data_IF_754594398466
#
_entry.id   IF_754594398466
#
_cell.length_a   1.000
_cell.length_b   1.000
_cell.length_c   1.000
_cell.angle_alpha   90.00
_cell.angle_beta   90.00
_cell.angle_gamma   90.00
#
_symmetry.space_group_name_H-M   'P 1'
#
loop_
_entity.id
_entity.type
_entity.pdbx_description
1 polymer ?
#
# COMPACT_ATOMS: atom_id res chain seq x y z
N UNK A 1 -20.26 14.76 36.76
CA UNK A 1 -19.54 15.68 38.09
C UNK A 1 -17.69 16.13 37.35
N UNK A 2 -17.70 17.20 37.39
CA UNK A 2 -16.34 17.80 36.54
C UNK A 2 -15.08 17.33 37.60
N UNK A 3 -14.25 16.73 37.01
CA UNK A 3 -13.32 16.10 37.95
C UNK A 3 -12.21 17.41 38.67
N UNK A 4 -11.35 17.03 39.13
CA UNK A 4 -10.85 18.24 40.02
C UNK A 4 -9.30 18.55 39.42
N UNK A 5 -8.90 19.17 38.33
CA UNK A 5 -8.02 19.42 37.30
C UNK A 5 -6.93 19.67 37.93
N UNK A 6 -6.71 20.14 39.83
CA UNK A 6 -5.29 20.41 40.16
C UNK A 6 -5.38 19.18 41.04
N UNK A 7 -5.61 17.89 41.48
CA UNK A 7 -5.57 16.30 41.49
C UNK A 7 -5.23 15.87 40.07
N UNK A 8 -5.10 16.32 39.05
CA UNK A 8 -4.96 15.17 38.13
C UNK A 8 -3.57 15.00 37.44
N UNK A 9 -3.42 13.57 37.27
CA UNK A 9 -2.02 13.00 37.02
C UNK A 9 -2.36 13.11 35.26
N UNK A 10 -1.23 13.30 35.13
CA UNK A 10 -0.41 13.39 33.61
C UNK A 10 -0.95 12.34 32.52
N UNK A 11 -1.40 10.84 33.25
CA UNK A 11 -2.09 10.02 32.52
C UNK A 11 -3.27 10.05 32.70
N UNK A 12 -4.07 10.90 33.46
CA UNK A 12 -5.45 10.76 33.97
C UNK A 12 -5.31 12.31 32.50
N UNK A 13 -4.88 13.41 32.20
CA UNK A 13 -4.70 14.39 31.18
C UNK A 13 -4.67 13.75 29.90
N UNK A 14 -3.86 12.83 29.57
CA UNK A 14 -3.52 12.58 28.42
C UNK A 14 -4.81 10.59 28.09
N UNK A 15 -5.18 10.70 29.00
CA UNK A 15 -6.53 9.54 28.91
C UNK A 15 -8.02 10.13 28.25
N UNK A 16 -7.94 11.58 29.10
CA UNK A 16 -9.17 12.01 29.22
C UNK A 16 -9.27 12.54 27.15
N UNK A 17 -7.89 13.35 27.46
CA UNK A 17 -7.57 14.22 26.18
C UNK A 17 -7.42 13.55 25.27
N UNK A 18 -7.24 11.84 25.26
CA UNK A 18 -7.49 10.94 24.06
C UNK A 18 -9.13 11.14 24.03
N UNK A 19 -9.67 10.62 25.28
CA UNK A 19 -11.21 10.42 25.02
C UNK A 19 -12.01 11.78 24.49
N UNK A 20 -11.57 12.85 24.78
CA UNK A 20 -12.09 14.19 24.24
C UNK A 20 -12.05 14.20 22.32
N UNK A 21 -10.87 14.31 22.09
CA UNK A 21 -10.32 15.08 20.97
C UNK A 21 -9.29 13.46 20.33
N UNK A 22 -9.41 12.81 20.72
CA UNK A 22 -9.10 11.53 19.74
C UNK A 22 -10.54 10.77 19.46
N UNK A 23 -10.84 11.51 18.43
CA UNK A 23 -12.78 11.12 17.95
C UNK A 23 -12.74 9.40 17.27
N UNK A 24 -13.10 8.37 18.10
CA UNK A 24 -13.06 6.91 17.75
C UNK A 24 -13.64 7.00 16.67
N UNK A 25 -14.23 7.86 16.34
CA UNK A 25 -15.09 7.69 14.74
C UNK A 25 -13.95 7.96 13.49
N UNK A 26 -13.13 9.28 14.04
CA UNK A 26 -11.52 9.76 12.98
C UNK A 26 -10.53 7.92 13.14
N UNK A 27 -10.49 7.35 14.35
CA UNK A 27 -9.77 6.36 14.23
C UNK A 27 -9.85 5.31 13.49
N UNK A 28 -11.39 4.76 13.43
CA UNK A 28 -12.15 3.79 12.93
C UNK A 28 -11.83 4.40 11.46
N UNK A 29 -12.14 5.59 11.06
CA UNK A 29 -11.83 5.78 9.71
C UNK A 29 -10.29 5.81 9.22
N UNK A 30 -9.52 6.20 9.70
CA UNK A 30 -8.32 6.15 9.66
C UNK A 30 -7.53 4.74 9.45
N UNK A 31 -7.74 3.57 10.13
CA UNK A 31 -7.96 2.03 9.91
C UNK A 31 -8.88 1.65 8.61
N UNK A 32 -9.78 1.93 8.83
CA UNK A 32 -10.45 1.65 7.58
C UNK A 32 -10.13 1.89 6.19
N UNK A 33 -9.20 3.10 6.18
CA UNK A 33 -8.71 3.71 4.79
C UNK A 33 -7.41 2.71 4.90
N UNK A 34 -6.30 2.61 6.04
CA UNK A 34 -5.31 1.74 6.08
C UNK A 34 -5.97 0.20 5.32
N UNK A 35 -6.80 -0.23 6.05
CA UNK A 35 -7.60 -1.61 5.40
C UNK A 35 -7.58 -1.61 4.35
N UNK A 36 -8.47 -0.84 3.86
CA UNK A 36 -9.01 -0.52 2.47
C UNK A 36 -8.19 -0.45 0.88
N UNK A 37 -6.58 0.25 1.81
CA UNK A 37 -5.46 0.95 0.89
C UNK A 37 -5.22 -0.20 -0.28
N UNK A 38 -5.04 -0.13 -1.09
CA UNK A 38 -4.20 -0.57 -2.72
C UNK A 38 -3.12 0.17 -3.00
N UNK A 39 -2.51 -0.18 -3.91
CA UNK A 39 -1.48 0.14 -4.93
C UNK A 39 -2.17 1.16 -5.68
N UNK A 40 -3.20 0.84 -6.68
CA UNK A 40 -3.86 1.07 -7.45
C UNK A 40 -3.19 1.61 -8.37
N UNK A 41 -3.23 2.77 -9.34
CA UNK A 41 -1.95 2.73 -10.68
C UNK A 41 -0.90 3.65 -9.91
N UNK A 42 -0.84 3.80 -8.62
CA UNK A 42 0.76 4.38 -7.84
C UNK A 42 1.68 3.24 -7.90
N UNK A 43 3.08 4.10 -8.74
CA UNK A 43 4.25 3.60 -8.71
C UNK A 43 4.38 2.56 -6.91
N UNK A 44 4.87 1.87 -7.35
CA UNK A 44 5.94 1.09 -5.53
C UNK A 44 6.10 1.88 -5.07
N UNK A 45 7.13 2.83 -5.18
CA UNK A 45 7.56 3.67 -4.02
C UNK A 45 6.73 4.93 -3.51
N UNK A 46 5.65 5.22 -4.36
CA UNK A 46 4.47 6.16 -4.43
C UNK A 46 3.54 5.20 -3.42
N UNK A 47 3.15 4.34 -3.63
CA UNK A 47 2.17 3.18 -2.84
C UNK A 47 2.97 3.11 -0.95
N UNK A 48 4.04 2.68 -1.51
CA UNK A 48 4.93 2.38 0.24
C UNK A 48 5.14 3.61 1.29
N UNK A 49 5.30 5.12 0.32
CA UNK A 49 5.14 6.53 0.99
C UNK A 49 3.82 6.30 1.76
N UNK A 50 2.86 5.97 0.93
CA UNK A 50 1.89 6.19 1.81
C UNK A 50 1.51 5.41 2.85
N UNK A 51 1.56 4.42 2.38
CA UNK A 51 1.33 3.02 3.32
C UNK A 51 2.27 3.60 4.76
N UNK A 52 3.44 3.85 4.87
CA UNK A 52 3.71 4.41 5.66
C UNK A 52 3.47 5.89 6.12
N UNK A 53 2.27 6.53 6.07
CA UNK A 53 1.78 7.81 6.40
C UNK A 53 0.76 7.18 7.24
N UNK A 54 -0.41 6.17 6.74
CA UNK A 54 -1.14 5.96 7.03
C UNK A 54 -0.39 4.16 8.59
N UNK A 55 0.30 4.00 8.58
CA UNK A 55 0.93 3.37 9.52
C UNK A 55 1.38 3.88 10.60
N UNK A 56 1.83 5.09 10.36
CA UNK A 56 2.30 6.05 11.26
C UNK A 56 0.50 6.31 12.61
N UNK A 57 -0.24 6.56 11.84
CA UNK A 57 -1.42 6.41 12.27
C UNK A 57 -2.31 5.49 13.30
N UNK A 58 -1.67 3.96 12.22
CA UNK A 58 -2.26 2.92 13.03
C UNK A 58 -1.33 2.40 13.51
N UNK A 59 -0.35 2.21 14.44
CA UNK A 59 0.74 1.69 15.15
C UNK A 59 0.12 0.25 15.41
N UNK A 60 -1.02 0.96 15.90
CA UNK A 60 -1.72 -1.06 16.62
C UNK A 60 -2.05 -2.02 15.50
N UNK A 61 -1.85 -1.63 13.95
CA UNK A 61 -2.29 -2.28 13.30
C UNK A 61 -1.36 -2.84 12.91
N UNK A 62 -0.11 -2.48 12.75
CA UNK A 62 1.50 -2.70 12.48
C UNK A 62 2.65 -3.27 13.41
N UNK A 63 2.29 -3.80 14.23
CA UNK A 63 2.90 -3.73 15.65
C UNK A 63 4.32 -4.24 15.29
N UNK A 64 4.95 -5.54 13.94
CA UNK A 64 6.51 -5.56 14.09
C UNK A 64 6.21 -5.64 12.20
N UNK A 65 7.20 -6.07 12.47
CA UNK A 65 8.22 -5.93 10.82
C UNK A 65 7.68 -7.56 9.97
N UNK A 66 6.94 -8.27 10.45
CA UNK A 66 6.77 -9.24 9.84
C UNK A 66 5.21 -8.80 8.97
N UNK A 67 4.13 -8.54 10.40
CA UNK A 67 2.93 -7.33 9.85
C UNK A 67 2.58 -6.53 8.80
N UNK A 68 3.82 -5.80 9.04
CA UNK A 68 4.13 -4.70 8.04
C UNK A 68 4.30 -5.53 6.74
N UNK A 69 5.24 -6.28 6.33
CA UNK A 69 5.50 -7.23 5.36
C UNK A 69 4.02 -7.26 4.58
N UNK A 70 3.37 -8.67 5.29
CA UNK A 70 1.86 -9.18 5.41
C UNK A 70 0.83 -7.81 4.62
N UNK A 71 0.99 -6.60 5.79
CA UNK A 71 0.17 -5.82 4.90
C UNK A 71 0.63 -4.91 3.63
N UNK A 72 1.79 -4.68 3.51
CA UNK A 72 2.47 -4.53 1.98
C UNK A 72 2.06 -5.35 0.97
N UNK A 73 2.54 -6.82 1.33
CA UNK A 73 1.84 -7.11 0.00
C UNK A 73 0.26 -7.53 0.23
N UNK A 74 -0.49 -7.27 0.78
CA UNK A 74 -1.94 -7.49 0.57
C UNK A 74 -2.46 -5.92 0.22
N UNK A 75 -1.09 -5.05 -0.13
CA UNK A 75 -1.68 -3.55 -0.60
C UNK A 75 -1.30 -3.47 -2.29
N UNK A 76 0.10 -4.52 -2.08
CA UNK A 76 0.35 -4.65 -3.63
C UNK A 76 -0.32 -5.30 -4.84
N UNK A 77 -0.27 -4.61 -5.99
CA UNK A 77 -1.10 -5.27 -7.59
C UNK A 77 -0.85 -6.65 -7.26
N UNK A 78 -1.43 -7.55 -7.50
CA UNK A 78 -1.71 -9.26 -8.26
C UNK A 78 -0.01 -9.32 -8.68
N UNK A 79 -0.18 -9.11 -9.59
CA UNK A 79 1.04 -9.38 -10.89
C UNK A 79 2.76 -9.21 -9.90
N UNK A 80 2.70 -8.15 -9.59
CA UNK A 80 3.75 -7.40 -8.28
C UNK A 80 3.98 -8.73 -7.39
N UNK A 81 2.56 -8.96 -6.47
CA UNK A 81 2.77 -9.95 -5.79
C UNK A 81 3.05 -11.13 -6.25
N UNK A 82 2.65 -11.47 -6.97
CA UNK A 82 2.71 -13.62 -8.07
C UNK A 82 4.67 -12.64 -8.04
N UNK A 83 5.30 -12.19 -8.63
CA UNK A 83 7.26 -11.84 -8.53
C UNK A 83 7.91 -11.89 -6.96
N UNK A 84 6.95 -11.10 -6.47
CA UNK A 84 7.45 -10.95 -4.84
C UNK A 84 7.28 -11.94 -4.08
N UNK A 85 6.39 -13.14 -3.74
CA UNK A 85 6.70 -14.18 -3.53
C UNK A 85 7.07 -15.34 -4.56
N UNK A 86 7.89 -15.21 -5.97
CA UNK A 86 8.31 -16.29 -6.52
C UNK A 86 9.62 -16.56 -5.75
N UNK A 87 9.58 -17.99 -5.19
CA UNK A 87 10.86 -18.28 -4.93
C UNK A 87 10.36 -19.17 -3.59
N UNK A 88 11.65 -19.76 -3.13
CA UNK A 88 11.47 -20.87 -1.65
C UNK A 88 10.95 -20.30 -0.46
N UNK A 89 10.76 -18.64 -0.27
CA UNK A 89 10.56 -18.57 1.12
C UNK A 89 10.27 -16.91 0.52
N UNK A 90 8.53 -16.40 0.96
CA UNK A 90 8.65 -15.10 1.41
C UNK A 90 9.08 -13.88 2.04
N UNK A 91 9.12 -13.29 1.62
CA UNK A 91 10.10 -11.92 2.34
C UNK A 91 9.74 -11.72 3.17
N UNK A 92 10.57 -11.28 4.82
CA UNK A 92 10.02 -11.69 5.50
C UNK A 92 10.33 -9.73 6.29
N UNK A 93 11.55 -9.54 5.90
CA UNK A 93 12.07 -8.52 6.06
C UNK A 93 11.02 -7.08 4.74
N UNK A 94 11.04 -5.77 5.66
CA UNK A 94 10.28 -4.64 4.32
C UNK A 94 11.37 -4.59 3.22
N UNK A 95 12.74 -4.17 3.79
CA UNK A 95 13.93 -3.77 2.76
C UNK A 95 13.60 -5.01 1.69
N UNK A 96 13.63 -5.68 1.45
CA UNK A 96 13.39 -7.10 0.92
C UNK A 96 11.83 -7.08 0.02
N UNK A 97 10.71 -6.88 0.42
CA UNK A 97 9.99 -6.58 0.25
C UNK A 97 9.79 -5.72 -1.12
N UNK A 98 10.49 -4.40 -0.82
CA UNK A 98 9.64 -3.36 -1.30
C UNK A 98 11.04 -3.46 -2.49
N UNK A 99 12.44 -4.36 -2.76
CA UNK A 99 13.00 -4.45 -3.15
C UNK A 99 12.72 -4.97 -4.53
N UNK A 100 11.88 -6.26 -3.98
CA UNK A 100 11.49 -7.37 -4.74
C UNK A 100 10.47 -6.66 -5.61
N UNK A 101 9.49 -5.93 -4.72
CA UNK A 101 8.37 -5.43 -5.73
C UNK A 101 8.71 -4.07 -6.67
N UNK A 102 9.81 -3.53 -6.72
CA UNK A 102 10.71 -2.03 -7.65
C UNK A 102 11.12 -3.20 -8.58
N UNK A 103 11.31 -4.35 -8.48
CA UNK A 103 12.25 -5.29 -9.22
C UNK A 103 10.93 -5.59 -10.55
N UNK A 104 10.01 -6.28 -9.67
CA UNK A 104 8.91 -6.36 -10.17
C UNK A 104 8.17 -5.76 -11.49
N UNK A 105 8.03 -4.47 -10.38
CA UNK A 105 7.38 -3.48 -11.23
C UNK A 105 7.66 -2.91 -12.69
N UNK A 106 9.01 -2.55 -12.36
CA UNK A 106 10.33 -2.35 -13.40
C UNK A 106 10.10 -3.54 -15.03
N UNK A 107 9.92 -4.66 -14.42
CA UNK A 107 10.14 -6.01 -15.30
C UNK A 107 8.52 -5.39 -15.85
N UNK A 108 7.84 -6.21 -15.45
CA UNK A 108 5.53 -6.27 -15.75
C UNK A 108 5.58 -4.47 -16.70
N UNK A 109 6.46 -3.07 -16.25
CA UNK A 109 6.15 -2.50 -17.14
C UNK A 109 6.97 -2.40 -18.32
N UNK A 110 8.18 -2.96 -18.52
CA UNK A 110 8.53 -3.36 -19.76
C UNK A 110 8.01 -4.51 -20.59
N UNK A 111 7.18 -5.01 -20.36
CA UNK A 111 6.51 -6.43 -20.67
C UNK A 111 4.99 -5.83 -21.51
N UNK A 112 4.44 -4.98 -20.60
CA UNK A 112 3.06 -3.99 -20.88
C UNK A 112 3.61 -2.70 -22.12
N UNK A 113 5.50 -2.00 -21.91
CA UNK A 113 5.00 -1.40 -23.10
C UNK A 113 5.28 -1.94 -23.95
N UNK A 114 6.42 -3.62 -24.39
CA UNK A 114 6.23 -4.20 -25.58
C UNK A 114 5.21 -4.92 -26.20
N UNK A 115 4.16 -5.18 -25.26
CA UNK A 115 2.70 -5.67 -26.02
C UNK A 115 1.82 -4.49 -26.41
N UNK A 116 2.18 -3.54 -25.58
CA UNK A 116 1.78 -2.06 -26.13
C UNK A 116 1.59 -1.77 -27.54
N UNK A 117 3.50 -1.70 -27.97
CA UNK A 117 4.08 -1.36 -29.25
C UNK A 117 3.62 -2.63 -30.28
N UNK A 118 3.51 -4.30 -29.85
CA UNK A 118 3.07 -5.33 -30.60
C UNK A 118 1.39 -5.01 -31.34
N UNK A 119 0.66 -4.45 -29.68
CA UNK A 119 -0.82 -4.28 -30.34
C UNK A 119 -1.32 -3.26 -31.18
N UNK A 120 -0.13 -2.18 -31.59
CA UNK A 120 -0.60 -1.01 -32.06
C UNK A 120 0.04 -1.33 -33.25
N UNK A 121 1.54 -2.09 -33.70
CA UNK A 121 1.52 -2.57 -35.11
C UNK A 121 0.63 -3.60 -35.95
N UNK A 122 0.12 -4.59 -34.86
CA UNK A 122 -0.70 -6.02 -35.44
C UNK A 122 -2.15 -4.32 -35.76
N UNK A 123 -2.48 -3.54 -35.39
CA UNK A 123 -3.39 -2.80 -36.00
C UNK A 123 -3.06 -1.88 -37.15
N UNK A 124 -1.82 -1.73 -37.03
CA UNK A 124 -2.04 -0.49 -38.74
C UNK A 124 -1.71 -2.07 -39.51
N UNK A 125 -0.87 -3.03 -39.42
CA UNK A 125 -0.80 -4.22 -40.41
C UNK A 125 -2.29 -4.43 -40.99
N UNK A 126 -3.48 -4.36 -39.80
CA UNK A 126 -4.70 -4.90 -40.02
C UNK A 126 -5.72 -3.49 -40.76
N UNK A 127 -5.12 -2.82 -41.02
CA UNK A 127 -5.62 -1.10 -41.06
C UNK A 127 -4.94 -1.24 -42.89
N UNK A 128 -4.02 -1.58 -42.96
CA UNK A 128 -3.42 -1.45 -44.31
C UNK A 128 -4.09 -2.57 -45.11
N UNK A 129 -4.20 -3.70 -44.91
CA UNK A 129 -5.02 -4.53 -45.37
C UNK A 129 -6.42 -4.73 -45.88
N UNK A 130 -6.81 -3.74 -45.42
CA UNK A 130 -8.43 -3.41 -45.29
C UNK A 130 -8.91 -2.27 -46.36
N UNK A 131 -7.60 -1.73 -46.61
CA UNK A 131 -7.21 -0.57 -47.38
C UNK A 131 -7.11 -0.56 -49.47
N UNK A 132 -6.12 -1.99 -49.20
CA UNK A 132 -6.01 -2.77 -50.28
C UNK A 132 -6.81 -3.40 -51.04
N UNK A 133 -8.11 -3.83 -50.22
CA UNK A 133 -9.13 -4.13 -50.66
C UNK A 133 -10.41 -3.44 -50.86
#
# INVERSE_FOLDING_TARGET
MRRNVTTMSWQNFVTEFRVMYYNREILATQQDEFNSFRQGSMTVMEAVKKFEQLARLCTELVPNETEKVRRMMKMFQTDIVKQVSAGSNPPTLVSDCISRAIRAEYWINQDKEAMAHIFKAKKEEKCWKKSDQ
#
